data_IF_167909097619
#
_entry.id   IF_167909097619
#
_cell.length_a   1.000
_cell.length_b   1.000
_cell.length_c   1.000
_cell.angle_alpha   90.00
_cell.angle_beta   90.00
_cell.angle_gamma   90.00
#
_symmetry.space_group_name_H-M   'P 1'
#
loop_
_entity.id
_entity.type
_entity.pdbx_description
1 polymer ?
#
# COMPACT_ATOMS: atom_id res chain seq x y z
N UNK A 1 -1.92 7.97 -49.50
CA UNK A 1 -2.30 6.98 -48.39
C UNK A 1 -0.84 6.27 -48.26
N UNK A 2 0.58 6.49 -48.41
CA UNK A 2 1.75 6.11 -48.13
C UNK A 2 2.09 6.82 -46.65
N UNK A 3 2.01 8.12 -46.75
CA UNK A 3 1.78 8.70 -45.02
C UNK A 3 1.12 8.16 -43.63
N UNK A 4 0.22 7.50 -44.29
CA UNK A 4 -0.87 7.23 -42.48
C UNK A 4 -0.11 5.97 -42.05
N UNK A 5 0.68 5.12 -43.14
CA UNK A 5 1.02 3.82 -42.90
C UNK A 5 2.64 4.21 -41.67
N UNK A 6 3.46 4.89 -42.46
CA UNK A 6 4.45 5.37 -41.52
C UNK A 6 4.46 6.16 -40.24
N UNK A 7 2.59 7.03 -40.04
CA UNK A 7 2.94 7.37 -38.85
C UNK A 7 2.22 6.70 -38.09
N UNK A 8 1.65 5.74 -38.55
CA UNK A 8 1.44 4.51 -37.28
C UNK A 8 2.28 3.40 -36.71
N UNK A 9 3.42 3.46 -37.60
CA UNK A 9 4.45 3.13 -37.28
C UNK A 9 5.10 3.08 -36.23
N UNK A 10 5.98 4.46 -36.71
CA UNK A 10 6.27 5.25 -35.63
C UNK A 10 5.44 5.81 -34.57
N UNK A 11 3.79 5.80 -34.26
CA UNK A 11 3.74 6.04 -33.34
C UNK A 11 3.54 4.43 -32.51
N UNK A 12 3.33 3.72 -32.70
CA UNK A 12 3.62 2.27 -32.12
C UNK A 12 4.70 1.95 -31.54
N UNK A 13 5.76 1.93 -32.26
CA UNK A 13 7.45 2.44 -31.60
C UNK A 13 7.75 2.98 -30.80
N UNK A 14 7.13 4.50 -30.91
CA UNK A 14 7.01 5.52 -29.52
C UNK A 14 6.52 4.70 -28.11
N UNK A 15 5.17 4.01 -28.37
CA UNK A 15 4.19 3.61 -27.36
C UNK A 15 4.92 1.94 -27.04
N UNK A 16 5.76 1.64 -27.52
CA UNK A 16 6.99 0.51 -27.46
C UNK A 16 8.20 1.06 -26.75
N UNK A 17 8.77 2.22 -26.79
CA UNK A 17 9.74 2.68 -26.56
C UNK A 17 9.89 3.70 -24.95
N UNK A 18 7.93 3.61 -24.88
CA UNK A 18 7.82 4.57 -23.28
C UNK A 18 8.22 3.35 -22.26
N UNK A 19 9.57 3.34 -21.57
CA UNK A 19 9.88 2.37 -20.63
C UNK A 19 8.53 2.60 -19.18
N UNK A 20 7.89 1.42 -19.21
CA UNK A 20 7.17 1.92 -17.61
C UNK A 20 7.48 2.08 -17.12
N UNK A 21 7.59 3.18 -15.98
CA UNK A 21 7.88 3.88 -14.66
C UNK A 21 7.16 3.47 -13.89
N UNK A 22 7.57 2.46 -12.88
CA UNK A 22 6.51 1.45 -11.63
C UNK A 22 7.05 2.48 -10.92
N UNK A 23 5.65 2.69 -9.78
CA UNK A 23 5.46 3.03 -8.55
C UNK A 23 5.48 2.23 -7.64
N UNK A 24 5.54 2.50 -6.24
CA UNK A 24 5.10 1.57 -5.20
C UNK A 24 3.31 1.91 -5.01
N UNK A 25 2.91 0.80 -5.64
CA UNK A 25 1.24 0.44 -5.45
C UNK A 25 1.00 0.77 -3.47
N UNK A 26 1.59 -0.32 -2.95
CA UNK A 26 1.58 -0.97 -1.53
C UNK A 26 2.84 -0.91 -1.12
N UNK A 27 3.10 -0.71 0.23
CA UNK A 27 4.14 -0.93 0.97
C UNK A 27 3.65 -1.60 2.66
N UNK A 28 4.86 -2.34 2.93
CA UNK A 28 4.36 -2.82 4.38
C UNK A 28 3.52 -3.35 4.41
N UNK A 29 3.10 -4.43 3.52
CA UNK A 29 2.47 -5.46 3.22
C UNK A 29 2.68 -6.97 4.15
N UNK A 30 1.31 -7.16 5.02
CA UNK A 30 1.85 -8.66 5.63
C UNK A 30 1.31 -9.88 4.11
N UNK A 31 2.42 -10.96 4.45
CA UNK A 31 2.44 -12.22 3.19
C UNK A 31 0.97 -12.23 2.75
N UNK A 32 0.08 -12.41 3.57
CA UNK A 32 -1.29 -12.67 3.15
C UNK A 32 -1.87 -11.65 2.68
N UNK A 33 -1.40 -10.27 2.47
CA UNK A 33 -2.27 -9.42 1.96
C UNK A 33 -1.41 -9.16 0.41
N UNK A 34 0.05 -9.45 0.38
CA UNK A 34 0.56 -9.00 -0.45
C UNK A 34 0.07 -10.45 -1.37
N UNK A 35 0.12 -11.65 -1.44
CA UNK A 35 -0.57 -12.54 -2.19
C UNK A 35 -1.62 -12.33 -2.42
N UNK A 36 -2.46 -12.00 -2.02
CA UNK A 36 -4.16 -11.56 -2.26
C UNK A 36 -4.21 -10.27 -3.50
N UNK A 37 -3.09 -9.24 -2.80
CA UNK A 37 -2.80 -7.90 -4.18
C UNK A 37 -2.04 -8.87 -5.37
N UNK A 38 -1.17 -9.78 -5.21
CA UNK A 38 0.06 -9.96 -6.32
C UNK A 38 -1.78 -11.61 -7.54
N UNK A 39 -1.95 -12.09 -6.75
CA UNK A 39 -2.81 -13.12 -7.64
C UNK A 39 -3.69 -11.91 -8.37
N UNK A 40 -4.54 -10.76 -7.94
CA UNK A 40 -5.55 -9.61 -8.44
C UNK A 40 -4.63 -9.07 -9.43
N UNK A 41 -3.87 -8.61 -9.24
CA UNK A 41 -2.58 -8.74 -10.64
C UNK A 41 -2.27 -9.18 -11.61
N UNK A 42 -2.11 -10.38 -11.14
CA UNK A 42 -1.71 -11.66 -11.78
C UNK A 42 -3.30 -11.87 -12.77
N UNK A 43 -4.28 -11.75 -12.02
CA UNK A 43 -5.46 -12.23 -12.88
C UNK A 43 -6.30 -11.08 -13.71
N UNK A 44 -5.43 -9.52 -13.45
CA UNK A 44 -5.50 -8.54 -14.70
C UNK A 44 -4.81 -8.27 -15.41
N UNK A 45 -3.81 -9.65 -15.74
CA UNK A 45 -2.66 -9.03 -16.35
C UNK A 45 -1.77 -8.09 -16.06
N UNK A 46 -1.73 -7.21 -15.06
CA UNK A 46 -0.88 -6.31 -15.02
C UNK A 46 0.32 -6.36 -14.40
N UNK A 47 1.44 -6.17 -15.11
CA UNK A 47 2.77 -6.08 -14.66
C UNK A 47 3.25 -6.17 -13.25
N UNK A 48 3.50 -6.38 -12.44
CA UNK A 48 4.05 -6.27 -11.26
C UNK A 48 5.60 -6.69 -10.46
N UNK A 49 6.35 -5.85 -10.27
CA UNK A 49 7.44 -6.11 -9.18
C UNK A 49 7.96 -6.04 -7.81
N UNK A 50 8.63 -6.69 -7.36
CA UNK A 50 8.92 -6.47 -5.61
C UNK A 50 10.06 -5.36 -5.77
N UNK A 51 10.13 -4.29 -4.95
CA UNK A 51 10.93 -3.28 -4.52
C UNK A 51 12.20 -4.13 -3.53
N UNK A 52 13.14 -4.06 -3.76
CA UNK A 52 14.48 -4.91 -3.32
C UNK A 52 14.54 -4.44 -2.02
N UNK A 53 14.35 -5.46 -0.94
CA UNK A 53 14.15 -5.30 0.45
C UNK A 53 13.49 -4.72 1.04
N UNK A 54 12.39 -4.62 0.85
CA UNK A 54 10.95 -3.73 1.71
C UNK A 54 10.05 -4.07 1.60
N UNK A 55 9.76 -5.77 0.85
CA UNK A 55 8.44 -6.12 0.69
C UNK A 55 7.19 -5.39 -0.36
N UNK A 56 7.73 -4.13 -0.89
CA UNK A 56 6.65 -3.34 -1.71
C UNK A 56 6.46 -3.77 -2.88
N UNK A 57 4.89 -3.64 -3.04
CA UNK A 57 4.35 -3.96 -4.50
C UNK A 57 4.45 -2.63 -5.73
N UNK A 58 5.45 -2.81 -7.01
CA UNK A 58 5.42 -1.86 -7.70
C UNK A 58 4.72 -2.20 -9.46
N UNK A 59 4.34 -1.38 -9.64
CA UNK A 59 2.86 -1.39 -10.76
C UNK A 59 3.34 -0.17 -11.91
N UNK A 60 3.11 0.14 -13.10
CA UNK A 60 2.86 0.84 -13.96
C UNK A 60 2.83 2.32 -13.30
N UNK A 61 3.22 3.71 -13.43
CA UNK A 61 3.03 4.56 -12.62
C UNK A 61 1.19 4.86 -13.06
N UNK A 62 1.38 4.57 -13.94
CA UNK A 62 -0.13 5.42 -15.03
C UNK A 62 -1.25 4.31 -14.61
N UNK A 63 -1.02 3.24 -13.98
CA UNK A 63 -2.52 2.32 -13.79
C UNK A 63 -2.43 2.13 -11.58
N UNK A 64 -1.09 2.67 -11.37
CA UNK A 64 -1.37 3.21 -9.34
C UNK A 64 -2.63 3.61 -9.12
N UNK A 65 -3.61 4.26 -9.78
CA UNK A 65 -4.35 5.47 -9.23
C UNK A 65 -5.43 4.24 -8.87
N UNK A 66 -5.78 3.58 -10.59
CA UNK A 66 -6.47 2.82 -10.99
C UNK A 66 -6.72 1.80 -10.44
N UNK A 67 -5.49 1.05 -10.18
CA UNK A 67 -5.36 -0.63 -9.18
C UNK A 67 -5.58 0.10 -7.98
N UNK A 68 -5.18 0.99 -7.06
CA UNK A 68 -5.68 1.12 -5.71
C UNK A 68 -7.17 0.86 -5.79
N UNK A 69 -8.04 1.70 -6.48
CA UNK A 69 -9.48 2.11 -6.27
C UNK A 69 -10.04 0.44 -6.57
N UNK A 70 -9.80 0.11 -7.42
CA UNK A 70 -9.77 -1.76 -7.63
C UNK A 70 -10.08 -2.21 -6.75
N UNK A 71 -8.53 -2.43 -6.27
CA UNK A 71 -8.42 -3.03 -5.44
C UNK A 71 -8.90 -3.08 -3.82
N UNK A 72 -9.19 -1.37 -3.29
CA UNK A 72 -10.42 -1.16 -2.50
C UNK A 72 -11.46 -1.66 -2.70
N UNK A 73 -12.12 -1.73 -4.24
CA UNK A 73 -13.19 -2.05 -4.37
C UNK A 73 -13.61 -3.64 -4.19
N UNK A 74 -12.37 -4.20 -4.01
CA UNK A 74 -12.40 -5.39 -3.48
C UNK A 74 -11.97 -5.98 -1.90
N UNK A 75 -11.87 -5.34 -1.10
CA UNK A 75 -11.52 -4.84 0.02
C UNK A 75 -9.95 -5.18 0.17
N UNK A 76 -8.98 -5.06 -0.60
CA UNK A 76 -7.60 -5.07 -0.23
C UNK A 76 -7.27 -3.22 -0.41
N UNK A 77 -5.89 -3.50 0.44
CA UNK A 77 -5.24 -4.33 1.76
C UNK A 77 -6.58 -4.62 2.64
N UNK A 78 -6.83 -5.46 3.01
CA UNK A 78 -7.31 -6.16 4.40
C UNK A 78 -6.56 -5.17 5.66
N UNK A 79 -5.56 -5.51 5.46
CA UNK A 79 -4.77 -4.47 6.54
C UNK A 79 -4.66 -2.95 6.71
N UNK A 80 -5.03 -2.13 5.44
CA UNK A 80 -5.31 -0.94 5.08
C UNK A 80 -5.32 0.24 5.92
N UNK A 81 -5.06 0.10 6.73
CA UNK A 81 -4.84 1.53 7.56
C UNK A 81 -3.77 1.97 8.63
N UNK A 82 -2.55 1.88 8.59
CA UNK A 82 -1.09 2.61 8.97
C UNK A 82 -1.63 4.25 9.81
N UNK A 83 -2.90 3.89 10.47
CA UNK A 83 -3.34 5.36 11.04
C UNK A 83 -3.52 4.57 12.39
N UNK A 84 -3.71 3.67 12.74
CA UNK A 84 -4.37 2.90 14.25
C UNK A 84 -2.77 2.73 15.47
N UNK A 85 -1.44 2.38 14.67
CA UNK A 85 -0.68 2.39 15.33
C UNK A 85 0.06 3.67 15.98
N UNK A 86 -1.05 4.91 15.72
CA UNK A 86 -0.63 6.00 16.46
C UNK A 86 -1.03 6.20 17.54
N UNK A 87 -2.84 5.62 17.17
CA UNK A 87 -3.75 5.72 18.38
C UNK A 87 -3.74 4.82 19.69
N UNK A 88 -2.92 3.69 19.63
CA UNK A 88 -2.91 2.93 20.43
C UNK A 88 -1.32 2.98 21.32
N UNK A 89 -0.91 3.96 20.75
CA UNK A 89 0.85 4.45 22.03
C UNK A 89 0.34 5.84 22.71
N UNK A 90 -1.31 6.03 22.35
CA UNK A 90 -1.50 7.50 23.81
C UNK A 90 -2.16 6.39 24.30
N UNK A 91 -3.08 5.36 24.19
CA UNK A 91 -3.76 4.66 25.15
C UNK A 91 -3.01 3.91 26.20
N UNK A 92 -1.11 3.66 26.13
CA UNK A 92 -1.05 3.79 26.96
C UNK A 92 -0.14 4.51 27.96
N UNK A 93 -0.13 6.07 27.75
CA UNK A 93 0.08 6.47 28.49
C UNK A 93 -0.43 7.32 29.87
N UNK A 94 -1.67 7.10 30.04
CA UNK A 94 -3.25 7.72 30.77
C UNK A 94 -3.65 6.28 31.59
N UNK A 95 -2.58 5.36 31.31
CA UNK A 95 -2.69 4.26 32.34
C UNK A 95 -2.03 4.24 33.65
N UNK A 96 -0.74 4.77 33.60
CA UNK A 96 0.10 5.38 34.99
C UNK A 96 -0.01 6.41 35.52
N UNK A 97 -0.73 7.23 34.96
CA UNK A 97 -1.07 8.42 36.03
C UNK A 97 -2.55 8.16 36.75
N UNK A 98 -3.48 7.42 36.74
CA UNK A 98 -4.26 6.85 37.20
C UNK A 98 -4.20 5.64 38.36
N UNK A 99 -2.69 5.26 38.49
CA UNK A 99 -2.19 4.28 39.43
C UNK A 99 -1.82 4.69 40.65
N UNK A 100 -0.93 5.97 40.32
CA UNK A 100 -0.22 6.77 41.14
C UNK A 100 -1.64 7.83 42.14
N UNK A 101 -2.66 7.98 41.58
CA UNK A 101 -3.40 8.47 42.79
C UNK A 101 -4.29 7.99 43.86
N UNK A 102 -4.29 6.29 43.27
CA UNK A 102 -5.12 5.36 44.80
C UNK A 102 -3.53 4.96 45.44
N UNK A 103 -2.57 4.58 45.18
CA UNK A 103 -1.56 4.60 45.85
C UNK A 103 -1.42 5.71 47.33
N UNK A 104 -1.92 7.16 47.23
CA UNK A 104 -1.41 7.51 48.35
C UNK A 104 -2.35 7.76 49.23
N UNK A 105 -3.72 7.36 49.17
CA UNK A 105 -5.09 6.88 49.94
C UNK A 105 -4.92 6.12 50.60
N UNK A 106 -4.14 5.07 50.95
CA UNK A 106 -3.71 3.48 51.92
C UNK A 106 -2.50 3.41 52.51
N UNK A 107 -2.19 4.58 53.15
CA UNK A 107 -1.40 4.82 54.32
C UNK A 107 -2.40 4.68 55.37
N UNK A 108 -2.49 3.76 56.61
CA UNK A 108 -3.05 3.39 57.30
C UNK A 108 -2.12 4.51 58.73
N UNK A 109 -3.01 5.20 58.89
CA UNK A 109 -2.19 6.05 60.30
C UNK A 109 -3.17 5.74 61.35
N UNK A 110 -2.83 4.48 61.78
CA UNK A 110 -2.78 4.51 63.29
C UNK A 110 -3.46 4.96 64.33
#
# INVERSE_FOLDING_TARGET
MAGSAAVAIVVAMVLWAKTPDYRTLFSNLSDQDGGAIVAQLTQMNIPYRFANGSGAIEVPADKVHELRLRLAQQGLPKGGAVGFELLDQEKFGISQFSEQVNYQRARPST
#
